data_IF_912271374403
#
_entry.id   IF_912271374403
#
_cell.length_a   1.000
_cell.length_b   1.000
_cell.length_c   1.000
_cell.angle_alpha   90.00
_cell.angle_beta   90.00
_cell.angle_gamma   90.00
#
_symmetry.space_group_name_H-M   'P 1'
#
loop_
_entity.id
_entity.type
_entity.pdbx_description
1 polymer ?
#
# COMPACT_ATOMS: atom_id res chain seq x y z
N UNK A 1 -17.47 7.08 11.09
CA UNK A 1 -16.96 7.24 9.90
C UNK A 1 -16.68 5.54 9.42
N UNK A 2 -17.80 5.00 8.97
CA UNK A 2 -17.59 3.26 8.62
C UNK A 2 -16.88 3.05 7.70
N UNK A 3 -15.56 2.55 8.55
CA UNK A 3 -14.05 2.22 8.11
C UNK A 3 -14.35 0.91 7.26
N UNK A 4 -15.44 0.43 7.19
CA UNK A 4 -15.80 -1.22 7.06
C UNK A 4 -15.34 -1.31 5.39
N UNK A 5 -15.90 -0.16 4.84
CA UNK A 5 -15.48 -0.58 3.47
C UNK A 5 -15.57 0.84 2.67
N UNK A 6 -14.91 0.53 1.22
CA UNK A 6 -14.70 1.62 0.18
C UNK A 6 -15.87 1.22 -0.59
N UNK A 7 -16.38 2.00 -0.78
CA UNK A 7 -17.31 2.00 -2.49
C UNK A 7 -16.90 2.67 -3.53
N UNK A 8 -16.18 2.12 -4.63
CA UNK A 8 -15.88 2.84 -5.83
C UNK A 8 -16.69 2.40 -7.31
N UNK A 9 -16.44 3.12 -7.80
CA UNK A 9 -17.03 2.98 -9.78
C UNK A 9 -15.98 2.50 -10.29
N UNK A 10 -15.88 0.96 -11.01
CA UNK A 10 -15.11 0.59 -11.82
C UNK A 10 -13.74 0.91 -12.36
N UNK A 11 -14.16 2.22 -12.70
CA UNK A 11 -12.82 3.41 -13.00
C UNK A 11 -11.89 3.38 -11.94
N UNK A 12 -12.63 3.71 -10.67
CA UNK A 12 -11.79 4.16 -9.17
C UNK A 12 -11.22 2.92 -8.71
N UNK A 13 -11.70 2.26 -8.99
CA UNK A 13 -11.03 0.29 -8.67
C UNK A 13 -10.21 -0.29 -9.30
N UNK A 14 -10.02 0.15 -10.89
CA UNK A 14 -8.92 0.09 -11.70
C UNK A 14 -7.94 0.54 -11.05
N UNK A 15 -8.18 2.54 -11.03
CA UNK A 15 -7.35 3.64 -10.56
C UNK A 15 -6.14 3.04 -9.45
N UNK A 16 -7.16 2.44 -8.06
CA UNK A 16 -6.80 2.20 -6.95
C UNK A 16 -6.24 0.61 -6.82
N UNK A 17 -6.08 -0.11 -8.49
CA UNK A 17 -5.02 -1.43 -8.55
C UNK A 17 -3.88 -0.82 -8.62
N UNK A 18 -4.05 0.21 -9.82
CA UNK A 18 -2.56 0.61 -10.71
C UNK A 18 -1.62 1.17 -9.28
N UNK A 19 -2.72 2.07 -8.61
CA UNK A 19 -2.00 2.65 -7.60
C UNK A 19 -1.23 1.27 -6.48
N UNK A 20 -1.85 0.62 -5.72
CA UNK A 20 -1.31 -0.51 -5.26
C UNK A 20 -0.35 -0.93 -5.97
N UNK A 21 -0.16 -1.14 -7.08
CA UNK A 21 1.21 -1.59 -7.99
C UNK A 21 2.31 -1.18 -7.61
N UNK A 22 1.72 0.26 -7.69
CA UNK A 22 3.10 1.27 -8.03
C UNK A 22 3.25 1.69 -6.22
N UNK A 23 2.47 1.20 -5.25
CA UNK A 23 3.01 1.20 -3.97
C UNK A 23 4.35 0.74 -3.10
N UNK A 24 4.58 -0.88 -4.04
CA UNK A 24 5.06 -1.63 -3.43
C UNK A 24 5.70 -2.37 -4.39
N UNK A 25 6.92 -2.80 -3.97
CA UNK A 25 7.94 -4.21 -4.94
C UNK A 25 7.26 -4.59 -5.77
N UNK A 26 7.40 -5.59 -6.82
CA UNK A 26 7.02 -6.30 -7.39
C UNK A 26 6.45 -7.46 -6.59
N UNK A 27 5.33 -7.20 -7.15
CA UNK A 27 4.85 -8.85 -6.57
C UNK A 27 4.48 -10.10 -7.50
N UNK A 28 5.11 -10.66 -7.99
CA UNK A 28 5.27 -11.78 -8.94
C UNK A 28 4.13 -12.34 -9.06
N UNK A 29 3.82 -13.41 -7.67
CA UNK A 29 3.09 -14.11 -7.13
C UNK A 29 1.60 -14.20 -7.72
N UNK A 30 1.60 -12.75 -7.27
CA UNK A 30 0.03 -12.19 -7.46
C UNK A 30 -0.54 -11.76 -9.10
N UNK A 31 0.67 -11.27 -9.24
CA UNK A 31 0.38 -11.01 -11.08
C UNK A 31 0.57 -11.97 -12.09
N UNK A 32 0.46 -13.43 -11.10
CA UNK A 32 0.85 -14.94 -11.79
C UNK A 32 -0.92 -15.14 -11.49
N UNK A 33 -1.07 -14.85 -10.36
CA UNK A 33 -2.56 -15.22 -10.26
C UNK A 33 -3.95 -14.03 -11.25
N UNK A 34 -3.49 -13.02 -11.24
CA UNK A 34 -4.27 -11.88 -12.03
C UNK A 34 -4.35 -12.24 -13.64
N UNK A 35 -3.00 -12.60 -13.96
CA UNK A 35 -3.02 -12.95 -15.15
C UNK A 35 -3.92 -14.84 -15.78
N UNK A 36 -3.80 -15.54 -14.78
CA UNK A 36 -4.69 -16.56 -14.77
C UNK A 36 -6.33 -16.22 -14.73
N UNK A 37 -6.63 -14.97 -14.13
CA UNK A 37 -8.04 -14.27 -14.15
C UNK A 37 -8.23 -13.59 -15.56
N UNK A 38 -7.66 -13.55 -16.46
CA UNK A 38 -7.41 -12.55 -17.77
C UNK A 38 -7.27 -13.55 -19.04
N UNK A 39 -7.94 -14.76 -19.12
CA UNK A 39 -7.59 -15.63 -20.48
C UNK A 39 -7.65 -14.76 -21.78
N UNK A 40 -8.22 -13.97 -21.69
CA UNK A 40 -8.75 -13.55 -22.89
C UNK A 40 -7.58 -12.39 -23.28
N UNK A 41 -6.15 -12.39 -22.49
CA UNK A 41 -5.40 -11.61 -22.86
C UNK A 41 -4.25 -12.27 -23.62
N UNK A 42 -4.39 -13.83 -23.62
CA UNK A 42 -3.72 -14.94 -24.51
C UNK A 42 -2.05 -14.57 -23.62
N UNK A 43 -2.00 -14.16 -22.38
CA UNK A 43 -0.78 -13.92 -22.00
C UNK A 43 -0.84 -14.86 -21.05
N UNK A 44 0.59 -15.82 -20.77
CA UNK A 44 1.11 -17.44 -20.38
C UNK A 44 2.18 -16.13 -19.35
N UNK A 45 2.30 -16.12 -17.57
CA UNK A 45 2.84 -16.34 -17.03
C UNK A 45 3.30 -17.29 -15.98
N UNK A 46 4.96 -17.09 -16.09
CA UNK A 46 5.52 -18.22 -14.78
C UNK A 46 6.18 -17.18 -14.11
N UNK A 47 6.66 -17.77 -12.62
CA UNK A 47 7.71 -16.77 -12.10
C UNK A 47 9.12 -17.35 -12.38
N UNK A 48 10.09 -16.26 -12.50
CA UNK A 48 11.20 -16.19 -12.41
C UNK A 48 11.85 -16.66 -10.56
N UNK A 49 12.48 -17.42 -10.79
CA UNK A 49 12.44 -17.93 -9.25
C UNK A 49 14.32 -17.27 -9.17
N UNK A 50 14.78 -17.22 -10.37
CA UNK A 50 16.49 -16.86 -9.90
C UNK A 50 16.32 -14.57 -9.92
N UNK A 51 15.84 -14.04 -10.62
CA UNK A 51 15.73 -12.91 -10.92
C UNK A 51 14.68 -12.00 -10.33
N UNK A 52 13.90 -12.47 -9.04
CA UNK A 52 12.74 -11.92 -8.80
C UNK A 52 11.67 -10.99 -9.62
N UNK A 53 11.11 -12.04 -10.61
CA UNK A 53 10.32 -11.42 -12.09
C UNK A 53 9.57 -12.36 -12.41
N UNK A 54 9.01 -12.36 -13.67
CA UNK A 54 8.64 -13.10 -14.25
C UNK A 54 8.81 -13.73 -15.90
N UNK A 55 9.23 -14.32 -16.59
CA UNK A 55 8.53 -14.74 -17.66
C UNK A 55 7.40 -14.78 -18.36
N UNK A 56 7.42 -13.83 -19.03
CA UNK A 56 6.28 -13.77 -19.82
C UNK A 56 6.15 -14.19 -21.93
N UNK A 57 5.09 -15.16 -22.01
CA UNK A 57 4.59 -15.43 -23.43
C UNK A 57 3.64 -14.41 -23.61
N UNK A 58 3.59 -13.93 -25.06
CA UNK A 58 2.49 -13.30 -25.54
C UNK A 58 2.07 -13.57 -27.00
N UNK A 59 1.12 -13.45 -27.10
CA UNK A 59 0.52 -13.80 -28.41
C UNK A 59 1.61 -13.01 -29.56
N UNK A 60 2.08 -14.44 -30.42
CA UNK A 60 2.83 -13.96 -31.14
C UNK A 60 4.19 -13.79 -31.48
N UNK A 61 4.78 -14.15 -29.86
CA UNK A 61 5.88 -13.87 -29.43
C UNK A 61 6.65 -15.00 -29.74
N UNK A 62 7.53 -15.70 -30.44
CA UNK A 62 8.20 -17.22 -30.19
C UNK A 62 9.05 -17.60 -28.78
N UNK A 63 9.30 -16.37 -28.54
CA UNK A 63 9.89 -16.69 -26.94
C UNK A 63 9.89 -16.13 -25.92
N UNK A 64 9.85 -16.52 -24.52
CA UNK A 64 9.44 -16.13 -23.35
C UNK A 64 9.91 -14.58 -23.34
N UNK A 65 9.77 -13.68 -22.65
CA UNK A 65 10.20 -12.70 -22.06
C UNK A 65 10.64 -12.40 -20.69
N UNK A 66 11.68 -11.79 -20.26
CA UNK A 66 11.76 -11.45 -18.62
C UNK A 66 11.82 -10.63 -18.28
N UNK A 67 10.84 -10.14 -17.44
CA UNK A 67 10.50 -8.74 -16.99
C UNK A 67 10.32 -9.17 -15.21
N UNK A 68 10.91 -7.87 -14.94
CA UNK A 68 11.40 -7.74 -13.07
C UNK A 68 11.08 -6.38 -12.95
N UNK A 69 11.18 -5.89 -11.63
CA UNK A 69 11.78 -4.92 -11.51
C UNK A 69 10.23 -3.90 -11.23
N UNK A 70 10.82 -2.24 -11.74
CA UNK A 70 9.33 -1.56 -12.01
C UNK A 70 8.64 -1.73 -13.57
N UNK A 71 9.54 -2.35 -14.73
CA UNK A 71 8.76 -3.02 -15.77
C UNK A 71 7.91 -3.79 -16.07
N UNK A 72 7.93 -4.18 -14.63
CA UNK A 72 6.89 -5.58 -14.39
C UNK A 72 5.77 -4.71 -13.88
N UNK A 73 6.07 -3.80 -13.35
CA UNK A 73 4.99 -3.22 -12.34
C UNK A 73 4.01 -2.59 -13.76
N UNK A 74 4.68 -1.65 -14.21
CA UNK A 74 4.10 -1.23 -15.72
C UNK A 74 3.24 -1.91 -16.78
N UNK A 75 4.20 -3.20 -16.62
CA UNK A 75 3.71 -4.20 -17.36
C UNK A 75 2.22 -4.18 -16.86
N UNK A 76 2.24 -4.76 -15.68
CA UNK A 76 0.97 -5.09 -15.44
C UNK A 76 -0.22 -4.33 -15.20
N UNK A 77 0.07 -2.77 -14.60
CA UNK A 77 -0.54 -2.09 -15.00
C UNK A 77 -1.32 -1.85 -16.54
N UNK A 78 -0.72 -1.64 -17.61
CA UNK A 78 -0.94 -1.87 -18.43
C UNK A 78 -1.83 -2.98 -19.08
N UNK A 79 -1.58 -3.85 -19.06
CA UNK A 79 -2.32 -5.15 -18.90
C UNK A 79 -3.84 -4.87 -18.12
N UNK A 80 -3.84 -4.48 -16.84
CA UNK A 80 -5.07 -4.85 -16.37
C UNK A 80 -6.08 -3.55 -17.25
N UNK A 81 -5.43 -2.29 -17.37
CA UNK A 81 -5.95 -1.42 -17.69
C UNK A 81 -6.92 -1.43 -18.86
N UNK A 82 -5.70 -2.00 -19.54
CA UNK A 82 -6.41 -2.61 -21.68
C UNK A 82 -8.15 -3.67 -21.29
N UNK A 83 -7.53 -4.67 -19.86
CA UNK A 83 -8.52 -6.19 -20.18
C UNK A 83 -9.84 -5.66 -20.30
N UNK A 84 -10.06 -4.63 -19.70
CA UNK A 84 -11.84 -3.67 -19.22
C UNK A 84 -12.55 -4.94 -18.57
N UNK A 85 -12.34 -5.46 -17.16
CA UNK A 85 -12.71 -6.48 -16.66
C UNK A 85 -14.68 -6.07 -16.21
N UNK A 86 -15.05 -6.97 -16.27
CA UNK A 86 -16.60 -6.90 -15.82
C UNK A 86 -16.87 -6.92 -14.32
N UNK A 87 -17.90 -6.24 -13.75
CA UNK A 87 -17.81 -5.85 -12.25
C UNK A 87 -17.23 -7.12 -11.36
N UNK A 88 -17.99 -7.94 -11.65
CA UNK A 88 -17.67 -9.41 -11.11
C UNK A 88 -16.36 -9.65 -11.22
N UNK A 89 -15.69 -9.86 -12.12
CA UNK A 89 -14.28 -10.28 -12.47
C UNK A 89 -13.31 -8.82 -11.74
N UNK A 90 -13.55 -8.07 -11.90
CA UNK A 90 -13.04 -6.78 -11.27
C UNK A 90 -13.18 -6.65 -9.73
N UNK A 91 -14.43 -7.31 -9.32
CA UNK A 91 -14.14 -7.51 -7.91
C UNK A 91 -13.32 -8.42 -7.37
N UNK A 92 -13.11 -9.87 -8.20
CA UNK A 92 -12.26 -10.82 -7.82
C UNK A 92 -11.03 -10.41 -7.89
N UNK A 93 -11.00 -9.75 -8.98
CA UNK A 93 -8.81 -8.90 -8.72
C UNK A 93 -8.97 -8.05 -7.62
N UNK A 94 -9.95 -7.30 -7.00
CA UNK A 94 -9.91 -6.46 -6.21
C UNK A 94 -9.23 -6.89 -5.08
N UNK A 95 -10.03 -7.92 -4.77
CA UNK A 95 -10.18 -8.90 -3.19
C UNK A 95 -8.81 -9.58 -3.68
N UNK A 96 -7.72 -10.06 -4.50
CA UNK A 96 -6.62 -10.37 -4.65
C UNK A 96 -5.51 -9.61 -4.09
N UNK A 97 -5.08 -8.31 -5.18
CA UNK A 97 -4.91 -7.36 -5.23
C UNK A 97 -4.58 -6.71 -3.57
N UNK A 98 -5.98 -6.12 -3.00
CA UNK A 98 -5.98 -6.03 -1.72
C UNK A 98 -6.07 -6.57 -0.40
N UNK A 99 -5.89 -8.16 -0.92
CA UNK A 99 -6.28 -8.96 0.15
C UNK A 99 -7.13 -8.93 1.11
N UNK A 100 -8.32 -9.02 0.84
CA UNK A 100 -9.36 -8.31 1.25
C UNK A 100 -10.72 -8.87 0.49
N UNK A 101 -11.55 -8.81 1.50
CA UNK A 101 -13.05 -9.16 0.58
C UNK A 101 -13.56 -7.97 -0.54
N UNK A 102 -13.82 -8.17 -1.64
CA UNK A 102 -14.10 -7.16 -2.65
C UNK A 102 -15.27 -7.54 -3.15
N UNK A 103 -16.60 -6.60 -3.22
CA UNK A 103 -17.61 -7.67 -4.38
C UNK A 103 -17.85 -6.33 -5.10
N UNK A 104 -18.78 -7.12 -6.07
CA UNK A 104 -19.56 -6.12 -7.12
C UNK A 104 -20.64 -5.98 -6.45
N UNK A 105 -21.07 -4.55 -6.76
CA UNK A 105 -22.10 -3.79 -5.98
C UNK A 105 -23.14 -2.90 -6.77
N UNK A 106 -23.97 -1.91 -6.63
CA UNK A 106 -24.30 -0.92 -7.02
C UNK A 106 -24.32 0.28 -5.94
N UNK A 107 -23.55 1.61 -6.47
CA UNK A 107 -24.27 2.94 -5.95
C UNK A 107 -25.19 2.61 -5.33
N UNK A 108 -25.94 2.80 -4.26
CA UNK A 108 -27.05 3.28 -3.15
C UNK A 108 -28.14 4.31 -4.03
N UNK A 109 -27.33 5.42 -4.32
CA UNK A 109 -27.87 6.89 -4.82
C UNK A 109 -27.53 6.84 -6.19
N UNK A 110 -26.21 6.37 -7.20
CA UNK A 110 -26.66 6.78 -9.12
C UNK A 110 -27.36 5.40 -9.45
N UNK A 111 -27.65 4.42 -8.59
CA UNK A 111 -27.91 3.06 -9.16
C UNK A 111 -26.45 2.29 -9.98
N UNK A 112 -25.85 3.06 -10.18
CA UNK A 112 -24.40 2.23 -11.29
C UNK A 112 -23.66 1.36 -10.80
N UNK A 113 -22.86 1.34 -11.81
CA UNK A 113 -22.09 -0.69 -11.13
C UNK A 113 -21.16 0.17 -10.06
N UNK A 114 -20.94 -0.35 -8.92
CA UNK A 114 -19.77 -0.43 -8.02
C UNK A 114 -18.74 -1.63 -7.76
N UNK A 115 -17.81 -1.71 -7.17
CA UNK A 115 -17.21 -2.07 -6.39
C UNK A 115 -16.80 -2.08 -4.76
N UNK A 116 -17.61 -2.49 -3.80
CA UNK A 116 -17.51 -2.49 -2.35
C UNK A 116 -16.28 -3.06 -2.03
N UNK A 117 -15.43 -2.59 -1.56
CA UNK A 117 -13.85 -3.23 -1.16
C UNK A 117 -13.76 -3.00 0.29
N UNK A 118 -13.63 -3.97 1.15
CA UNK A 118 -13.41 -4.08 2.52
C UNK A 118 -11.84 -3.73 3.12
N UNK A 119 -12.01 -2.79 4.13
CA UNK A 119 -10.65 -2.47 4.22
C UNK A 119 -9.90 -3.52 5.61
N UNK A 120 -10.98 -4.03 6.40
CA UNK A 120 -10.08 -5.30 7.27
C UNK A 120 -9.88 -4.21 8.71
N UNK A 121 -9.97 -3.27 8.79
CA UNK A 121 -9.52 -1.95 9.41
C UNK A 121 -9.97 -1.89 11.22
N UNK A 122 -11.49 -3.44 11.19
CA UNK A 122 -12.35 -3.15 12.30
C UNK A 122 -11.81 -3.86 13.45
N UNK A 123 -10.33 -4.06 13.27
CA UNK A 123 -10.09 -4.57 14.63
C UNK A 123 -8.59 -3.63 14.84
N UNK A 124 -8.67 -3.12 14.38
CA UNK A 124 -7.11 -2.11 14.25
C UNK A 124 -6.95 -1.14 15.44
N UNK A 125 -5.61 -0.80 16.20
CA UNK A 125 -5.35 -0.40 17.10
C UNK A 125 -4.38 0.61 16.96
N UNK A 126 -4.39 1.51 16.76
CA UNK A 126 -3.20 2.43 16.75
C UNK A 126 -2.01 2.26 18.20
N UNK A 127 -1.21 1.50 17.96
CA UNK A 127 0.00 1.34 18.78
C UNK A 127 0.62 2.90 19.95
N UNK A 128 1.09 3.76 18.63
CA UNK A 128 1.73 4.89 18.99
C UNK A 128 2.91 4.62 18.58
N UNK A 129 3.25 3.45 17.79
CA UNK A 129 4.42 2.60 18.06
C UNK A 129 5.74 4.10 16.95
N UNK A 130 4.75 5.21 16.02
CA UNK A 130 5.40 5.74 15.79
C UNK A 130 6.63 5.45 14.22
N UNK A 131 6.17 4.14 13.65
CA UNK A 131 6.56 3.23 12.90
C UNK A 131 6.48 4.42 11.71
N UNK A 132 4.95 4.55 11.01
CA UNK A 132 4.73 5.41 10.43
C UNK A 132 5.06 7.02 9.94
N UNK A 133 5.41 7.52 11.19
CA UNK A 133 6.33 8.67 11.04
C UNK A 133 7.77 8.74 10.93
N UNK A 134 8.15 7.73 11.15
CA UNK A 134 10.14 7.74 10.82
C UNK A 134 9.86 6.40 9.67
N UNK A 135 9.23 5.68 9.25
CA UNK A 135 9.99 4.80 7.97
C UNK A 135 9.07 4.88 6.86
N UNK A 136 8.16 5.53 6.53
CA UNK A 136 7.10 6.13 5.46
C UNK A 136 7.91 7.54 4.93
N UNK A 137 8.56 7.36 3.32
CA UNK A 137 8.17 8.74 2.57
C UNK A 137 6.65 9.34 2.55
N UNK A 138 6.33 10.07 2.98
CA UNK A 138 5.19 11.16 2.80
C UNK A 138 5.21 12.44 2.73
N UNK A 139 6.68 12.77 2.00
CA UNK A 139 7.30 14.16 1.88
C UNK A 139 6.32 14.86 1.06
N UNK A 140 5.66 14.30 0.23
CA UNK A 140 5.35 14.74 -1.15
C UNK A 140 3.66 14.38 -1.15
N UNK A 141 3.02 13.98 0.20
CA UNK A 141 1.33 13.61 0.12
C UNK A 141 1.03 14.49 1.05
N UNK A 142 1.46 15.80 0.84
CA UNK A 142 0.00 16.91 1.62
C UNK A 142 -0.42 17.66 0.09
N UNK A 143 -1.66 17.38 0.49
CA UNK A 143 -2.59 18.39 -0.34
C UNK A 143 -3.10 19.99 0.12
N UNK A 144 -3.81 20.35 -0.72
CA UNK A 144 -3.98 22.30 -0.64
C UNK A 144 -4.74 22.02 0.49
N UNK A 145 -5.70 21.71 0.35
CA UNK A 145 -7.06 21.41 1.74
C UNK A 145 -6.55 21.14 3.53
N UNK A 146 -4.47 20.51 3.15
CA UNK A 146 -4.41 20.26 4.78
C UNK A 146 -3.33 22.10 5.09
N UNK A 147 -3.01 22.27 4.09
CA UNK A 147 -2.53 24.11 4.03
C UNK A 147 -3.42 24.94 4.71
N UNK A 148 -4.34 25.08 3.52
CA UNK A 148 -5.61 25.95 4.01
C UNK A 148 -6.44 25.83 5.34
N UNK A 149 -6.58 24.54 5.93
CA UNK A 149 -6.93 24.23 7.24
C UNK A 149 -6.16 24.59 8.18
N UNK A 150 -4.82 24.39 8.29
CA UNK A 150 -3.77 25.23 9.16
C UNK A 150 -3.51 26.49 9.30
N UNK A 151 -3.73 27.46 8.09
CA UNK A 151 -4.21 28.61 7.58
C UNK A 151 -5.33 29.01 8.20
N UNK A 152 -6.05 28.58 8.34
CA UNK A 152 -7.57 29.16 9.17
C UNK A 152 -7.71 28.45 10.28
N UNK A 153 -7.08 28.01 10.77
CA UNK A 153 -6.47 27.31 12.35
C UNK A 153 -5.28 28.53 12.79
N UNK A 154 -4.50 29.13 12.05
CA UNK A 154 -3.55 29.94 12.17
C UNK A 154 -2.38 29.38 12.71
N UNK A 155 -2.05 27.76 12.88
CA UNK A 155 -0.88 26.90 12.67
C UNK A 155 0.52 27.46 11.96
N UNK A 156 0.73 28.54 12.56
CA UNK A 156 2.03 29.01 12.23
C UNK A 156 3.20 27.85 12.43
N UNK A 157 3.21 27.30 13.24
CA UNK A 157 3.80 26.48 14.21
C UNK A 157 4.00 25.01 13.05
N UNK A 158 3.06 24.63 12.29
CA UNK A 158 3.34 23.87 11.66
C UNK A 158 3.37 24.59 10.05
N UNK A 159 3.26 25.72 9.86
CA UNK A 159 2.68 25.97 7.90
C UNK A 159 4.82 26.39 7.85
N UNK A 160 5.62 26.83 9.09
CA UNK A 160 7.16 26.98 8.86
C UNK A 160 7.80 25.66 8.14
N UNK A 161 6.91 24.53 7.93
CA UNK A 161 7.84 23.49 8.03
C UNK A 161 7.00 22.79 6.36
N UNK A 162 6.46 23.54 5.74
CA UNK A 162 5.68 23.50 4.68
C UNK A 162 6.61 24.31 3.27
N UNK A 163 7.05 23.62 2.90
CA UNK A 163 7.26 24.04 1.50
C UNK A 163 5.93 24.22 0.28
N UNK A 164 6.19 25.09 -0.57
CA UNK A 164 5.37 25.43 -1.43
C UNK A 164 6.25 25.48 -2.15
N UNK A 165 6.08 25.01 -3.99
CA UNK A 165 6.90 25.30 -5.03
C UNK A 165 5.23 25.76 -6.14
N UNK A 166 5.39 26.69 -6.61
CA UNK A 166 4.54 27.25 -7.53
C UNK A 166 5.32 27.27 -8.89
N UNK A 167 5.40 26.43 -9.56
CA UNK A 167 5.56 26.82 -10.91
C UNK A 167 4.51 27.41 -11.64
N UNK A 168 4.66 28.69 -12.58
CA UNK A 168 3.89 29.29 -13.12
C UNK A 168 3.24 29.28 -14.13
N UNK A 169 3.15 27.42 -14.27
CA UNK A 169 2.12 27.02 -15.48
C UNK A 169 2.15 25.88 -15.08
N UNK A 170 1.95 25.28 -13.64
CA UNK A 170 1.98 23.95 -13.14
C UNK A 170 1.33 23.71 -11.95
N UNK A 171 0.48 22.64 -11.59
CA UNK A 171 0.06 22.22 -10.12
C UNK A 171 0.97 23.00 -9.07
N UNK A 172 0.31 23.70 -8.17
CA UNK A 172 1.10 23.76 -6.85
C UNK A 172 1.44 22.27 -6.09
N UNK A 173 2.76 22.48 -5.74
CA UNK A 173 3.18 21.10 -5.21
C UNK A 173 3.72 21.57 -3.42
N UNK A 174 3.26 20.78 -2.99
CA UNK A 174 3.63 20.66 -1.36
C UNK A 174 4.54 20.16 -1.25
N UNK A 175 5.18 19.95 0.23
CA UNK A 175 6.38 19.33 0.64
C UNK A 175 6.72 19.65 2.30
N UNK A 176 6.73 18.54 2.99
CA UNK A 176 6.66 18.44 4.22
C UNK A 176 7.36 17.49 4.61
N UNK A 177 8.37 17.38 5.62
CA UNK A 177 8.30 18.49 6.56
C UNK A 177 9.78 19.18 6.20
N UNK A 178 10.18 19.91 5.60
CA UNK A 178 10.77 20.86 4.92
C UNK A 178 11.61 21.88 6.02
N UNK A 179 12.81 21.61 6.84
CA UNK A 179 13.37 22.41 7.68
C UNK A 179 13.74 24.10 7.21
N UNK A 180 12.60 24.92 8.06
CA UNK A 180 13.16 26.48 7.69
C UNK A 180 14.62 27.09 7.80
N UNK A 181 15.28 26.61 8.35
CA UNK A 181 16.74 27.01 8.49
C UNK A 181 17.60 26.37 7.69
N UNK A 182 17.59 25.40 7.58
CA UNK A 182 18.14 24.59 6.00
C UNK A 182 17.71 24.46 4.79
N UNK A 183 16.34 24.43 4.85
CA UNK A 183 15.69 24.05 3.44
C UNK A 183 15.28 22.43 3.23
N UNK A 184 16.44 22.09 3.89
CA UNK A 184 16.71 20.60 3.86
C UNK A 184 15.21 19.43 4.19
N UNK A 185 14.87 18.65 3.44
CA UNK A 185 14.00 17.43 4.36
C UNK A 185 14.34 17.08 5.40
N UNK A 186 13.31 17.43 6.58
CA UNK A 186 13.98 16.91 8.04
C UNK A 186 13.67 15.00 7.92
N UNK A 187 14.68 14.16 8.42
CA UNK A 187 14.76 12.85 8.14
C UNK A 187 13.64 12.54 9.19
N UNK A 188 13.02 13.04 10.19
CA UNK A 188 12.14 13.18 10.70
C UNK A 188 11.45 13.83 11.22
N UNK A 189 9.80 13.29 11.01
CA UNK A 189 8.70 14.45 11.48
C UNK A 189 9.03 15.26 12.69
N UNK A 190 9.45 16.60 13.00
CA UNK A 190 9.46 17.69 13.67
C UNK A 190 8.20 17.63 14.48
N UNK A 191 7.28 17.33 14.90
CA UNK A 191 6.21 16.98 15.51
C UNK A 191 5.72 15.51 16.00
N UNK A 192 7.28 14.92 15.80
CA UNK A 192 6.85 13.62 16.41
C UNK A 192 8.02 13.76 17.87
N UNK A 193 7.19 13.16 19.18
CA UNK A 193 8.41 13.00 20.11
C UNK A 193 7.90 11.26 21.04
N UNK A 194 9.21 11.21 21.47
CA UNK A 194 9.26 9.65 22.10
C UNK A 194 8.71 10.02 23.02
N UNK A 195 7.91 9.85 24.32
CA UNK A 195 7.30 9.56 25.49
C UNK A 195 8.29 8.88 26.40
N UNK A 196 9.46 9.53 27.30
CA UNK A 196 10.66 8.79 27.36
C UNK A 196 9.63 7.07 28.94
N UNK A 197 8.89 7.73 29.56
CA UNK A 197 8.43 6.84 30.77
C UNK A 197 7.77 5.50 30.22
N UNK A 198 6.82 6.07 28.59
CA UNK A 198 5.90 4.60 28.33
C UNK A 198 6.84 4.04 27.33
N UNK A 199 7.71 4.60 26.85
CA UNK A 199 8.48 4.41 25.18
C UNK A 199 7.54 4.70 24.10
N UNK A 200 6.39 5.05 24.00
CA UNK A 200 5.55 5.65 23.28
C UNK A 200 6.03 6.62 22.35
N UNK A 201 5.10 7.00 20.90
CA UNK A 201 5.74 8.25 20.47
C UNK A 201 4.34 8.94 19.90
N UNK A 202 4.49 9.95 20.32
CA UNK A 202 3.36 11.54 20.21
C UNK A 202 3.65 11.99 19.28
N UNK A 203 2.00 12.17 18.77
CA UNK A 203 2.19 13.15 17.71
C UNK A 203 1.98 14.86 18.23
N UNK A 204 2.59 15.54 18.46
CA UNK A 204 2.25 17.17 18.94
C UNK A 204 0.99 17.40 18.30
N UNK A 205 0.75 17.18 17.11
CA UNK A 205 -0.11 17.64 16.03
C UNK A 205 -1.34 17.19 16.16
N UNK A 206 -1.43 15.88 16.88
CA UNK A 206 -2.61 15.21 16.67
C UNK A 206 -4.07 15.46 15.77
N UNK A 207 -4.33 16.47 16.70
CA UNK A 207 -5.72 17.67 16.10
C UNK A 207 -5.55 17.88 14.39
N UNK A 208 -3.94 18.40 14.39
CA UNK A 208 -4.10 19.20 13.19
C UNK A 208 -2.82 18.55 12.56
N UNK A 209 -3.33 17.06 12.34
CA UNK A 209 -2.38 15.72 11.23
C UNK A 209 -2.88 16.18 9.50
N UNK A 210 -2.17 16.49 9.17
CA UNK A 210 -2.08 16.11 7.71
C UNK A 210 -2.88 14.70 6.81
N UNK A 211 -3.93 14.98 6.18
CA UNK A 211 -4.81 14.06 5.84
C UNK A 211 -3.89 13.01 5.29
N UNK A 212 -3.20 12.66 4.44
CA UNK A 212 -1.90 11.45 4.82
C UNK A 212 -1.61 10.83 6.51
N UNK A 213 -1.49 11.49 7.08
CA UNK A 213 -1.35 11.51 8.20
C UNK A 213 -2.25 10.58 8.87
N UNK A 214 -3.45 11.30 8.75
CA UNK A 214 -5.06 10.43 9.52
C UNK A 214 -5.48 9.71 9.08
N UNK A 215 -5.16 9.45 7.47
CA UNK A 215 -5.80 8.09 6.84
C UNK A 215 -5.16 7.23 7.36
N UNK A 216 -4.12 7.06 7.57
CA UNK A 216 -2.74 6.03 7.74
C UNK A 216 -3.30 5.12 8.69
N UNK A 217 -3.58 3.69 8.71
CA UNK A 217 -3.32 3.03 7.36
C UNK A 217 -4.69 2.76 7.30
N UNK A 218 -4.80 2.97 5.48
CA UNK A 218 -6.00 3.04 4.45
C UNK A 218 -6.43 2.09 5.06
N UNK A 219 -5.97 0.80 5.22
CA UNK A 219 -6.66 -0.43 5.22
C UNK A 219 -5.40 -1.75 5.45
N UNK A 220 -5.79 -3.17 6.04
CA UNK A 220 -5.24 -3.97 7.14
C UNK A 220 -3.91 -4.05 5.73
N UNK A 221 -4.36 -4.80 4.34
CA UNK A 221 -2.74 -4.67 3.70
C UNK A 221 -1.89 -3.37 3.88
N UNK A 222 -2.24 -2.34 3.42
CA UNK A 222 -1.65 -0.83 3.93
C UNK A 222 -0.62 -0.99 5.05
N UNK A 223 -1.56 -1.23 6.21
CA UNK A 223 -0.59 -1.56 7.35
C UNK A 223 0.57 -2.54 7.48
N UNK A 224 0.33 -4.08 7.01
CA UNK A 224 0.83 -5.07 7.47
C UNK A 224 2.44 -5.00 6.30
N UNK A 225 1.85 -4.51 4.77
CA UNK A 225 3.04 -4.03 3.99
C UNK A 225 3.86 -3.07 4.53
N UNK A 226 3.57 -1.91 5.27
CA UNK A 226 4.29 -0.92 5.60
C UNK A 226 4.67 -1.19 7.56
N UNK A 227 4.74 -2.66 7.94
CA UNK A 227 4.90 -2.99 9.34
C UNK A 227 4.42 -2.20 10.61
N UNK A 228 3.31 -1.93 10.23
CA UNK A 228 2.38 -1.21 11.42
C UNK A 228 1.77 -2.82 12.25
N UNK A 229 2.57 -2.04 13.67
CA UNK A 229 2.03 -3.55 14.68
C UNK A 229 0.49 -3.36 15.07
N UNK A 230 -0.48 -2.65 14.22
CA UNK A 230 -1.86 -2.19 14.78
C UNK A 230 -2.72 -3.39 14.60
N UNK A 231 -2.32 -4.32 14.39
CA UNK A 231 -3.15 -5.44 14.31
C UNK A 231 -2.99 -6.39 15.45
N UNK A 232 -3.18 -7.26 16.02
CA UNK A 232 -2.51 -8.29 16.74
C UNK A 232 -2.36 -9.30 16.32
N UNK A 233 -1.34 -9.85 16.28
CA UNK A 233 -0.75 -11.49 15.74
C UNK A 233 -1.56 -12.22 16.12
N UNK A 234 -2.25 -12.64 14.76
CA UNK A 234 -3.23 -13.78 15.53
C UNK A 234 -2.18 -14.80 15.91
N UNK A 235 -2.61 -15.35 16.74
CA UNK A 235 -2.06 -16.87 17.08
C UNK A 235 -2.61 -17.62 16.13
N UNK A 236 -1.32 -18.25 15.01
CA UNK A 236 -1.61 -18.82 14.14
C UNK A 236 -1.33 -20.63 15.09
N UNK A 237 -2.64 -21.20 15.24
CA UNK A 237 -2.69 -22.06 15.95
C UNK A 237 -2.39 -23.56 14.56
N UNK A 238 -1.36 -23.18 13.63
CA UNK A 238 -1.06 -24.15 12.73
C UNK A 238 0.39 -24.09 12.50
N UNK A 239 1.25 -22.91 13.41
CA UNK A 239 2.74 -23.50 13.10
C UNK A 239 3.32 -24.92 14.65
N UNK A 240 2.35 -25.69 15.33
CA UNK A 240 3.05 -26.67 15.83
C UNK A 240 3.12 -28.17 14.97
N UNK A 241 3.35 -28.27 13.97
CA UNK A 241 4.30 -29.26 13.50
C UNK A 241 4.80 -29.21 12.58
N UNK A 242 6.04 -28.61 12.80
CA UNK A 242 7.28 -28.81 12.14
C UNK A 242 8.47 -28.34 13.06
N UNK A 243 9.00 -28.88 14.49
CA UNK A 243 10.24 -29.18 15.09
C UNK A 243 10.01 -29.98 16.24
N UNK A 244 9.74 -31.45 15.01
CA UNK A 244 10.37 -32.74 15.90
C UNK A 244 10.81 -33.55 15.39
N UNK A 245 11.24 -32.95 14.55
CA UNK A 245 12.75 -34.64 14.05
C UNK A 245 13.60 -34.42 14.53
N UNK A 246 14.52 -34.75 16.05
CA UNK A 246 15.78 -34.79 16.56
C UNK A 246 16.30 -35.93 15.55
N UNK A 247 17.43 -35.49 14.59
CA UNK A 247 18.89 -36.33 13.82
C UNK A 247 19.60 -36.67 15.32
N UNK A 248 19.43 -37.85 15.69
CA UNK A 248 20.19 -37.91 16.25
C UNK A 248 20.49 -39.62 15.72
N UNK A 249 22.18 -39.45 16.02
CA UNK A 249 22.87 -40.43 15.62
C UNK A 249 23.44 -41.00 14.07
N UNK A 250 24.62 -40.44 13.75
CA UNK A 250 25.89 -41.35 13.13
C UNK A 250 27.11 -41.10 13.65
N UNK A 251 27.70 -41.19 14.93
CA UNK A 251 28.86 -41.79 15.07
C UNK A 251 29.26 -43.27 14.89
N UNK A 252 30.02 -43.49 13.78
CA UNK A 252 30.93 -44.63 13.48
C UNK A 252 32.08 -43.93 12.82
N UNK A 253 33.33 -43.96 14.23
CA UNK A 253 33.95 -44.71 14.31
C UNK A 253 34.32 -46.01 13.09
N UNK A 254 35.42 -45.84 12.81
CA UNK A 254 36.42 -46.98 12.60
C UNK A 254 37.93 -46.19 12.31
N UNK A 255 38.60 -46.60 13.16
CA UNK A 255 40.15 -47.27 13.23
C UNK A 255 40.41 -47.57 11.79
#
# INVERSE_FOLDING_TARGET
MEKEAILLTPEQALDAIVMDFRQYDPQPVLFCEIIRLLPESGLVMTRDQTRGGVWVNAPGQRNMQGINGDDLIDFMCRVISASRPDPPLLATICSRVFQTRAVADVDPSTRAASIRVYTGMESFSCRQCGQCCRMLDYHKALVADDVRQWETQGRADILKWVEIANREQHETKYRIWVDPETAEVAGTCPFLKKDAPTGRWICRIHDGKPMICRDYPISRKHAVMTGCPGFDKQTTSSQKKLKTVKSRRHRRREK
#
